data_IF_099847818574
#
_entry.id   IF_099847818574
#
_cell.length_a   1.000
_cell.length_b   1.000
_cell.length_c   1.000
_cell.angle_alpha   90.00
_cell.angle_beta   90.00
_cell.angle_gamma   90.00
#
_symmetry.space_group_name_H-M   'P 1'
#
loop_
_entity.id
_entity.type
_entity.pdbx_description
1 polymer ?
#
# COMPACT_ATOMS: atom_id res chain seq x y z
N UNK A 1 -13.21 67.19 -7.75
CA UNK A 1 -13.08 66.61 -5.92
C UNK A 1 -13.17 65.32 -6.51
N UNK A 2 -12.42 64.52 -5.92
CA UNK A 2 -12.15 62.93 -5.49
C UNK A 2 -13.02 62.19 -6.98
N UNK A 3 -11.85 61.67 -7.09
CA UNK A 3 -11.95 59.81 -7.87
C UNK A 3 -12.30 58.80 -6.30
N UNK A 4 -12.87 57.95 -6.48
CA UNK A 4 -13.01 56.44 -5.86
C UNK A 4 -12.88 55.09 -6.59
N UNK A 5 -12.13 54.91 -6.98
CA UNK A 5 -11.68 53.23 -7.63
C UNK A 5 -11.74 52.29 -6.35
N UNK A 6 -12.86 51.41 -6.18
CA UNK A 6 -12.70 51.00 -5.52
C UNK A 6 -12.57 49.50 -6.05
N UNK A 7 -11.19 49.37 -5.42
CA UNK A 7 -10.53 47.59 -6.02
C UNK A 7 -11.44 46.90 -6.09
N UNK A 8 -11.19 45.90 -7.22
CA UNK A 8 -11.96 44.54 -7.10
C UNK A 8 -11.09 43.56 -7.33
N UNK A 9 -9.83 43.30 -6.50
CA UNK A 9 -8.77 42.77 -6.92
C UNK A 9 -8.75 41.72 -5.87
N UNK A 10 -9.27 41.96 -4.79
CA UNK A 10 -8.97 41.11 -3.06
C UNK A 10 -10.32 39.76 -3.65
N UNK A 11 -11.28 39.75 -4.33
CA UNK A 11 -12.31 38.53 -4.53
C UNK A 11 -11.85 37.21 -5.28
N UNK A 12 -11.17 37.44 -6.72
CA UNK A 12 -10.69 36.96 -7.61
C UNK A 12 -9.70 35.78 -7.14
N UNK A 13 -8.66 36.32 -6.37
CA UNK A 13 -8.20 35.10 -6.21
C UNK A 13 -7.73 34.50 -5.26
N UNK A 14 -9.33 34.13 -4.09
CA UNK A 14 -9.22 33.33 -3.90
C UNK A 14 -10.64 32.16 -4.47
N UNK A 15 -10.70 32.58 -5.09
CA UNK A 15 -11.40 31.48 -6.22
C UNK A 15 -10.98 30.95 -7.04
N UNK A 16 -9.89 31.69 -7.88
CA UNK A 16 -9.31 31.11 -8.69
C UNK A 16 -7.53 29.38 -8.00
N UNK A 17 -7.23 30.39 -6.75
CA UNK A 17 -6.73 28.78 -5.92
C UNK A 17 -7.33 27.91 -5.91
N UNK A 18 -9.12 27.91 -4.68
CA UNK A 18 -9.66 26.65 -5.37
C UNK A 18 -9.80 25.66 -5.96
N UNK A 19 -10.59 26.76 -7.17
CA UNK A 19 -10.68 25.59 -8.30
C UNK A 19 -8.95 25.03 -8.95
N UNK A 20 -8.02 25.70 -8.81
CA UNK A 20 -6.82 25.38 -9.52
C UNK A 20 -6.30 24.09 -8.48
N UNK A 21 -6.42 23.98 -6.89
CA UNK A 21 -5.78 23.39 -6.26
C UNK A 21 -6.85 21.70 -6.54
N UNK A 22 -8.21 21.63 -6.40
CA UNK A 22 -9.30 20.73 -7.22
C UNK A 22 -9.28 20.16 -8.30
N UNK A 23 -8.80 20.57 -9.33
CA UNK A 23 -8.41 20.62 -10.91
C UNK A 23 -6.87 19.79 -10.82
N UNK A 24 -5.99 20.38 -10.44
CA UNK A 24 -4.88 19.33 -10.34
C UNK A 24 -4.83 17.81 -9.13
N UNK A 25 -5.40 18.08 -8.35
CA UNK A 25 -5.70 16.80 -7.52
C UNK A 25 -6.69 15.84 -7.96
N UNK A 26 -7.93 16.21 -8.84
CA UNK A 26 -8.37 15.34 -10.12
C UNK A 26 -7.87 14.53 -11.12
N UNK A 27 -6.72 15.46 -11.94
CA UNK A 27 -5.94 15.02 -12.71
C UNK A 27 -4.73 14.03 -12.25
N UNK A 28 -4.26 13.95 -11.03
CA UNK A 28 -3.56 13.63 -10.43
C UNK A 28 -4.40 12.53 -10.29
N UNK A 29 -5.31 12.55 -9.53
CA UNK A 29 -6.18 10.97 -9.35
C UNK A 29 -6.71 10.36 -10.57
N UNK A 30 -6.72 10.78 -11.81
CA UNK A 30 -7.08 10.31 -13.04
C UNK A 30 -5.81 9.79 -13.20
N UNK A 31 -4.22 10.28 -13.32
CA UNK A 31 -3.19 9.53 -13.02
C UNK A 31 -3.18 8.18 -12.92
N UNK A 32 -3.61 8.02 -11.62
CA UNK A 32 -3.75 6.45 -10.87
C UNK A 32 -4.85 5.54 -11.45
N UNK A 33 -5.19 5.77 -12.21
CA UNK A 33 -6.43 4.78 -13.01
C UNK A 33 -5.82 3.85 -13.96
N UNK A 34 -5.84 2.73 -13.34
CA UNK A 34 -4.91 1.55 -14.77
C UNK A 34 -6.33 0.66 -15.12
N UNK A 35 -5.75 -0.24 -15.98
CA UNK A 35 -7.14 -1.50 -16.35
C UNK A 35 -6.68 -2.36 -16.04
N UNK A 36 -7.09 -3.36 -15.09
CA UNK A 36 -7.01 -4.86 -14.98
C UNK A 36 -7.16 -5.81 -15.75
N UNK A 37 -6.76 -6.66 -16.38
CA UNK A 37 -6.55 -7.34 -17.60
C UNK A 37 -8.03 -8.80 -16.75
N UNK A 38 -7.73 -8.77 -15.83
CA UNK A 38 -8.49 -10.24 -15.12
C UNK A 38 -9.73 -9.79 -15.20
N UNK A 39 -9.91 -8.69 -14.12
CA UNK A 39 -11.15 -8.38 -13.40
C UNK A 39 -12.13 -7.58 -14.77
N UNK A 40 -11.27 -7.26 -16.14
CA UNK A 40 -11.44 -6.34 -17.31
C UNK A 40 -12.67 -4.91 -16.82
N UNK A 41 -11.71 -4.47 -16.45
CA UNK A 41 -12.43 -3.10 -15.22
C UNK A 41 -11.03 -2.30 -15.07
N UNK A 42 -11.47 -0.79 -15.08
CA UNK A 42 -10.65 0.55 -14.99
C UNK A 42 -10.17 0.61 -12.94
N UNK A 43 -9.64 0.70 -12.58
CA UNK A 43 -9.41 0.30 -11.28
C UNK A 43 -8.69 1.85 -11.01
N UNK A 44 -9.79 2.94 -9.85
CA UNK A 44 -8.89 4.25 -9.17
C UNK A 44 -8.31 3.68 -8.42
N UNK A 45 -6.87 4.27 -8.29
CA UNK A 45 -5.46 3.97 -7.85
C UNK A 45 -4.95 2.14 -7.63
N UNK A 46 -5.43 1.76 -8.43
CA UNK A 46 -5.09 0.58 -8.48
C UNK A 46 -3.42 0.40 -7.86
N UNK A 47 -3.34 -0.91 -6.62
CA UNK A 47 -2.61 -1.20 -6.30
C UNK A 47 -1.99 -2.52 -6.86
N UNK A 48 -3.21 -3.37 -7.08
CA UNK A 48 -2.58 -4.80 -7.36
C UNK A 48 -3.97 -5.71 -7.94
N UNK A 49 -4.16 -6.48 -8.65
CA UNK A 49 -4.83 -7.34 -8.55
C UNK A 49 -4.68 -8.89 -7.43
N UNK A 50 -5.70 -9.08 -6.56
CA UNK A 50 -5.00 -9.67 -5.57
C UNK A 50 -5.92 -10.90 -5.87
N UNK A 51 -5.66 -12.46 -6.19
CA UNK A 51 -6.11 -13.53 -6.25
C UNK A 51 -6.65 -14.31 -5.07
N UNK A 52 -6.31 -13.62 -4.00
CA UNK A 52 -6.47 -14.42 -2.81
C UNK A 52 -8.48 -13.79 -2.30
N UNK A 53 -8.40 -12.93 -3.06
CA UNK A 53 -9.87 -12.43 -2.87
C UNK A 53 -11.06 -12.31 -4.03
N UNK A 54 -10.12 -12.79 -5.10
CA UNK A 54 -10.77 -12.99 -6.55
C UNK A 54 -11.02 -11.36 -7.20
N UNK A 55 -9.99 -10.13 -6.78
CA UNK A 55 -10.37 -9.04 -6.85
C UNK A 55 -9.56 -7.69 -6.78
N UNK A 56 -9.59 -6.90 -7.26
CA UNK A 56 -8.49 -5.98 -7.77
C UNK A 56 -8.19 -4.66 -6.23
N UNK A 57 -7.19 -4.29 -5.98
CA UNK A 57 -6.97 -3.69 -4.75
C UNK A 57 -6.52 -2.42 -5.20
N UNK A 58 -7.44 -1.44 -4.79
CA UNK A 58 -7.63 -0.27 -5.38
C UNK A 58 -7.56 0.85 -4.04
N UNK A 59 -7.84 2.04 -4.70
CA UNK A 59 -8.37 3.29 -3.84
C UNK A 59 -9.53 3.16 -2.60
N UNK A 60 -10.59 2.36 -2.87
CA UNK A 60 -11.69 2.38 -2.66
C UNK A 60 -12.24 1.11 -1.51
N UNK A 61 -10.72 0.39 -1.66
CA UNK A 61 -10.81 -0.88 -0.35
C UNK A 61 -9.28 -0.81 -0.22
N UNK A 62 -8.49 -0.04 -0.29
CA UNK A 62 -7.43 -0.33 -0.04
C UNK A 62 -7.29 -0.53 1.56
N UNK A 63 -7.88 0.53 2.66
CA UNK A 63 -8.26 0.38 4.06
C UNK A 63 -8.43 -0.87 4.34
N UNK A 64 -9.69 -1.55 4.02
CA UNK A 64 -10.28 -2.87 4.07
C UNK A 64 -9.36 -3.93 4.02
N UNK A 65 -8.49 -3.77 2.95
CA UNK A 65 -7.45 -4.64 2.71
C UNK A 65 -6.46 -4.58 3.88
N UNK A 66 -5.54 -3.61 4.18
CA UNK A 66 -5.26 -3.33 5.15
C UNK A 66 -5.23 -3.61 6.46
N UNK A 67 -6.66 -3.86 6.80
CA UNK A 67 -7.78 -4.70 8.03
C UNK A 67 -7.46 -6.08 8.03
N UNK A 68 -7.76 -6.31 6.85
CA UNK A 68 -7.82 -7.36 6.85
C UNK A 68 -6.69 -8.38 6.84
N UNK A 69 -5.79 -7.82 6.20
CA UNK A 69 -4.40 -8.17 6.40
C UNK A 69 -3.42 -8.12 8.23
N UNK A 70 -3.92 -7.08 8.43
CA UNK A 70 -3.63 -6.93 10.24
C UNK A 70 -4.60 -7.63 10.68
N UNK A 71 -5.75 -8.68 10.93
CA UNK A 71 -6.90 -9.29 10.90
C UNK A 71 -6.20 -10.87 10.74
N UNK A 72 -5.49 -11.43 9.89
CA UNK A 72 -4.98 -12.27 9.60
C UNK A 72 -3.63 -12.84 10.35
N UNK A 73 -2.89 -11.57 10.52
CA UNK A 73 -1.33 -11.65 11.28
C UNK A 73 -2.30 -11.97 12.37
N UNK A 74 -3.05 -11.24 13.15
CA UNK A 74 -3.29 -11.00 14.56
C UNK A 74 -3.84 -12.70 14.51
N UNK A 75 -4.95 -12.96 13.50
CA UNK A 75 -5.89 -14.07 14.00
C UNK A 75 -4.40 -15.31 14.42
N UNK A 76 -3.71 -15.51 13.26
CA UNK A 76 -2.69 -16.39 12.78
C UNK A 76 -1.38 -16.41 13.97
N UNK A 77 -0.90 -15.49 14.35
CA UNK A 77 -0.01 -15.20 15.88
C UNK A 77 -0.99 -15.72 17.43
N UNK A 78 -2.36 -15.19 17.28
CA UNK A 78 -2.95 -15.93 18.23
C UNK A 78 -2.52 -17.53 17.95
N UNK A 79 -3.48 -18.19 16.63
CA UNK A 79 -3.08 -19.34 16.73
C UNK A 79 -1.69 -20.21 17.64
N UNK A 80 -0.89 -19.40 16.68
CA UNK A 80 0.60 -19.83 17.18
C UNK A 80 0.74 -20.40 18.70
N UNK A 81 0.46 -19.18 19.15
CA UNK A 81 0.34 -18.55 20.91
C UNK A 81 -0.35 -19.67 21.75
N UNK A 82 -1.92 -20.01 20.88
CA UNK A 82 -2.36 -20.90 21.93
C UNK A 82 -2.30 -21.97 21.36
N UNK A 83 -1.71 -22.48 20.25
CA UNK A 83 -1.36 -23.79 19.77
C UNK A 83 -0.22 -24.20 20.65
N UNK A 84 1.04 -23.18 20.58
CA UNK A 84 2.39 -23.83 21.76
C UNK A 84 1.40 -23.95 23.28
N UNK A 85 1.20 -23.29 23.51
CA UNK A 85 0.16 -23.09 25.11
C UNK A 85 -0.26 -24.49 25.14
N UNK A 86 -1.49 -25.24 23.76
CA UNK A 86 -1.85 -26.65 23.97
C UNK A 86 -0.39 -27.90 24.22
N UNK A 87 0.73 -27.57 22.82
CA UNK A 87 1.47 -28.36 23.15
C UNK A 87 2.48 -28.95 24.31
N UNK A 88 2.49 -27.40 24.70
CA UNK A 88 3.57 -27.67 25.89
C UNK A 88 2.66 -27.94 27.36
N UNK A 89 1.31 -28.01 27.34
CA UNK A 89 0.61 -28.43 28.42
C UNK A 89 0.32 -30.20 28.32
N UNK A 90 0.18 -29.85 27.34
CA UNK A 90 -0.35 -31.47 26.19
C UNK A 90 1.34 -32.34 26.71
N UNK A 91 2.33 -31.97 26.98
CA UNK A 91 3.67 -32.27 27.23
C UNK A 91 4.05 -33.06 25.42
N UNK A 92 3.19 -32.53 24.85
CA UNK A 92 3.78 -32.63 22.90
C UNK A 92 5.09 -32.57 22.85
N UNK A 93 6.12 -31.76 23.55
CA UNK A 93 7.27 -31.80 23.06
C UNK A 93 8.14 -32.58 23.62
N UNK A 94 7.86 -32.94 24.97
CA UNK A 94 9.02 -34.02 25.96
C UNK A 94 9.06 -35.42 25.75
N UNK A 95 8.51 -35.42 24.12
CA UNK A 95 9.15 -36.91 23.22
C UNK A 95 9.37 -37.98 23.92
N UNK A 96 8.61 -38.35 25.19
CA UNK A 96 8.37 -39.36 26.75
C UNK A 96 6.77 -40.30 25.80
N UNK A 97 6.46 -39.98 25.04
CA UNK A 97 5.31 -40.85 24.19
C UNK A 97 5.73 -40.69 22.86
N UNK A 98 6.78 -42.58 22.44
CA UNK A 98 6.98 -42.91 21.33
C UNK A 98 5.76 -43.41 20.68
N UNK A 99 3.91 -42.25 21.30
CA UNK A 99 2.95 -42.30 20.44
C UNK A 99 3.21 -40.84 20.24
N UNK A 100 3.77 -39.90 19.14
CA UNK A 100 3.38 -38.76 18.89
C UNK A 100 2.68 -39.61 17.84
N UNK A 101 1.12 -39.53 18.60
CA UNK A 101 -0.48 -40.06 17.70
C UNK A 101 -0.51 -39.25 16.54
N UNK A 102 -1.84 -39.21 15.78
CA UNK A 102 -1.53 -38.13 14.04
C UNK A 102 -2.14 -36.70 14.43
N UNK A 103 -2.78 -36.79 16.51
CA UNK A 103 -2.95 -35.71 16.52
C UNK A 103 -1.73 -34.72 16.98
N UNK A 104 -0.69 -35.19 17.54
CA UNK A 104 0.76 -34.25 17.97
C UNK A 104 1.56 -34.10 17.01
N UNK A 105 1.50 -34.76 15.68
CA UNK A 105 2.13 -34.15 14.57
C UNK A 105 1.21 -32.99 13.37
N UNK A 106 0.02 -33.43 13.92
CA UNK A 106 -0.81 -32.74 12.93
C UNK A 106 -0.57 -31.19 13.95
N UNK A 107 -0.63 -30.83 14.82
CA UNK A 107 -0.49 -29.74 15.67
C UNK A 107 1.05 -29.20 15.13
N UNK A 108 1.93 -29.91 15.17
CA UNK A 108 3.07 -29.35 15.31
C UNK A 108 3.29 -28.78 13.96
N UNK A 109 3.11 -30.03 12.66
CA UNK A 109 2.88 -29.43 11.28
C UNK A 109 2.39 -28.41 11.02
N UNK A 110 0.94 -28.19 11.89
CA UNK A 110 0.24 -26.91 11.36
C UNK A 110 0.59 -25.37 12.25
N UNK A 111 1.17 -25.70 13.23
CA UNK A 111 1.80 -24.85 13.59
C UNK A 111 3.37 -24.48 12.98
N UNK A 112 4.01 -25.13 12.59
CA UNK A 112 5.22 -24.89 11.97
C UNK A 112 4.71 -24.40 10.02
N UNK A 113 3.65 -24.58 9.77
CA UNK A 113 2.81 -24.20 8.51
C UNK A 113 2.71 -22.77 8.85
N UNK A 114 1.73 -22.08 9.98
CA UNK A 114 1.42 -21.34 10.31
C UNK A 114 2.36 -20.20 10.87
N UNK A 115 3.16 -20.68 10.91
CA UNK A 115 4.88 -19.07 11.65
C UNK A 115 5.57 -18.81 10.30
N UNK A 116 5.52 -19.98 9.26
CA UNK A 116 6.16 -19.82 7.99
C UNK A 116 4.83 -18.81 7.16
N UNK A 117 3.76 -19.27 7.11
CA UNK A 117 3.19 -18.11 6.77
C UNK A 117 3.13 -16.57 7.39
N UNK A 118 2.61 -16.74 8.91
CA UNK A 118 3.03 -15.31 9.38
C UNK A 118 4.11 -14.81 8.70
N UNK A 119 5.12 -15.42 9.04
CA UNK A 119 7.00 -14.41 8.50
C UNK A 119 6.59 -13.94 6.96
N UNK A 120 6.10 -14.66 6.24
CA UNK A 120 6.14 -14.37 4.79
C UNK A 120 5.07 -12.80 4.64
N UNK A 121 3.91 -12.96 5.92
CA UNK A 121 2.91 -11.87 5.42
C UNK A 121 3.27 -11.00 6.66
N UNK A 122 4.12 -11.16 7.39
CA UNK A 122 4.55 -10.41 8.03
C UNK A 122 6.05 -9.09 7.01
N UNK A 123 6.67 -9.71 6.43
CA UNK A 123 7.13 -8.87 4.87
C UNK A 123 6.31 -8.15 4.03
N UNK A 124 5.55 -8.84 3.66
CA UNK A 124 4.55 -8.40 2.76
C UNK A 124 3.19 -7.29 3.30
N UNK A 125 2.63 -7.49 4.83
CA UNK A 125 2.60 -5.96 5.25
C UNK A 125 3.36 -4.82 6.04
N UNK A 126 4.83 -5.35 6.05
CA UNK A 126 5.73 -4.05 6.01
C UNK A 126 5.97 -3.41 4.88
N UNK A 127 5.57 -3.97 3.56
CA UNK A 127 5.84 -3.42 2.00
C UNK A 127 5.07 -2.32 2.40
N UNK A 128 3.52 -2.70 2.35
CA UNK A 128 2.26 -2.18 2.12
C UNK A 128 2.28 -0.82 3.09
N UNK A 129 2.86 -1.21 4.45
CA UNK A 129 2.77 -0.29 5.28
C UNK A 129 4.24 1.50 4.86
N UNK A 130 5.46 0.35 3.75
CA UNK A 130 6.35 1.28 3.27
C UNK A 130 5.33 2.20 1.99
N UNK A 131 4.43 1.24 1.30
CA UNK A 131 3.70 2.28 0.18
C UNK A 131 2.88 3.07 0.61
N UNK A 132 1.99 3.07 2.11
CA UNK A 132 1.06 3.88 2.28
C UNK A 132 2.36 5.29 2.88
N UNK A 133 3.52 5.35 3.56
CA UNK A 133 4.36 5.94 3.67
C UNK A 133 4.81 6.92 3.09
N UNK A 134 4.80 6.34 1.70
CA UNK A 134 5.55 7.07 0.28
C UNK A 134 4.81 7.44 -0.18
N UNK A 135 3.30 7.12 -0.31
CA UNK A 135 1.92 7.38 -1.06
C UNK A 135 2.11 6.76 -2.50
N UNK A 136 3.22 5.46 -2.45
CA UNK A 136 3.30 4.79 -3.75
C UNK A 136 2.37 3.32 -3.74
N UNK A 137 1.71 3.11 -4.78
CA UNK A 137 1.11 1.73 -4.94
C UNK A 137 2.25 0.98 -5.73
N UNK A 138 1.74 -0.64 -5.24
CA UNK A 138 2.60 -1.94 -5.55
C UNK A 138 2.61 -1.94 -6.84
N UNK A 139 1.83 -1.55 -7.43
CA UNK A 139 1.66 -1.57 -9.04
C UNK A 139 2.57 0.15 -9.79
N UNK A 140 2.99 0.68 -9.22
CA UNK A 140 3.35 2.63 -9.35
C UNK A 140 5.21 1.67 -9.33
N UNK A 141 5.11 0.94 -8.24
CA UNK A 141 6.69 0.88 -7.53
C UNK A 141 7.47 -0.30 -8.48
N UNK A 142 6.57 -1.47 -8.99
CA UNK A 142 6.96 -2.27 -10.23
C UNK A 142 7.01 -1.71 -11.28
N UNK A 143 6.16 -0.76 -11.93
CA UNK A 143 6.36 -0.63 -13.02
C UNK A 143 6.41 0.94 -13.32
N UNK A 144 7.28 1.51 -12.41
CA UNK A 144 7.82 2.67 -12.20
C UNK A 144 8.72 3.85 -13.78
N UNK A 145 9.39 2.10 -14.29
CA UNK A 145 9.79 2.91 -15.85
C UNK A 145 8.71 2.37 -17.07
N UNK A 146 7.68 2.46 -16.57
CA UNK A 146 6.99 2.44 -17.37
C UNK A 146 5.53 4.00 -17.53
N UNK A 147 6.20 4.02 -16.31
CA UNK A 147 5.25 5.77 -16.12
C UNK A 147 6.26 6.81 -16.19
N UNK A 148 6.07 7.55 -16.97
CA UNK A 148 6.71 9.14 -17.14
C UNK A 148 6.75 10.08 -16.18
N UNK A 149 6.10 9.79 -15.37
CA UNK A 149 5.69 10.48 -14.34
C UNK A 149 6.82 10.43 -13.19
N UNK A 150 7.41 8.98 -13.08
CA UNK A 150 8.26 8.19 -11.80
C UNK A 150 9.32 8.44 -12.55
N UNK A 151 10.24 9.22 -13.58
CA UNK A 151 11.32 9.38 -14.29
C UNK A 151 11.65 10.82 -14.52
N UNK A 152 12.60 10.55 -13.87
CA UNK A 152 13.73 12.00 -14.07
C UNK A 152 14.97 11.60 -14.92
N UNK A 153 14.94 12.42 -15.87
CA UNK A 153 16.53 12.32 -16.84
C UNK A 153 17.20 13.33 -16.11
N UNK A 154 18.36 12.70 -15.72
CA UNK A 154 19.40 13.62 -15.64
C UNK A 154 20.35 13.61 -16.76
N UNK A 155 20.78 14.52 -17.41
CA UNK A 155 21.79 14.73 -18.39
C UNK A 155 23.18 15.42 -17.50
N UNK A 156 23.92 14.56 -17.91
CA UNK A 156 25.42 15.16 -17.44
C UNK A 156 26.01 15.73 -18.17
N UNK A 157 26.22 17.04 -17.74
CA UNK A 157 26.94 18.30 -18.34
C UNK A 157 28.26 18.39 -18.93
N UNK A 158 28.69 16.93 -18.26
CA UNK A 158 30.47 17.16 -19.12
C UNK A 158 30.18 15.97 -20.55
N UNK A 159 30.34 16.37 -21.47
CA UNK A 159 30.88 15.33 -22.68
C UNK A 159 30.31 13.81 -23.14
N UNK A 160 29.55 13.31 -22.07
CA UNK A 160 29.41 11.97 -22.20
C UNK A 160 27.78 11.89 -22.91
N UNK A 161 27.19 11.26 -23.57
CA UNK A 161 25.97 11.16 -24.05
C UNK A 161 24.85 9.93 -23.05
N UNK A 162 25.27 9.57 -21.82
CA UNK A 162 24.51 9.24 -21.03
C UNK A 162 23.47 10.07 -20.07
N UNK A 163 22.25 9.79 -20.98
CA UNK A 163 21.06 10.58 -19.80
C UNK A 163 21.22 9.01 -18.86
N UNK A 164 20.96 9.68 -17.77
CA UNK A 164 20.48 8.53 -16.91
C UNK A 164 19.30 8.18 -16.37
N UNK A 165 18.02 7.74 -16.48
CA UNK A 165 17.02 7.61 -15.93
C UNK A 165 16.79 7.44 -14.56
N UNK A 166 16.47 7.97 -13.25
CA UNK A 166 16.17 8.03 -12.58
C UNK A 166 14.92 8.14 -11.64
N UNK A 167 14.44 7.15 -10.85
CA UNK A 167 13.25 7.18 -10.26
C UNK A 167 13.29 8.31 -9.02
N UNK A 168 11.56 8.76 -9.60
CA UNK A 168 11.14 10.29 -8.61
C UNK A 168 9.71 9.66 -8.30
N UNK A 169 9.44 9.64 -7.00
CA UNK A 169 7.72 10.07 -6.47
C UNK A 169 7.27 10.94 -6.85
N UNK A 170 6.39 11.50 -7.54
CA UNK A 170 5.84 12.75 -7.35
C UNK A 170 4.26 13.37 -6.29
N UNK A 171 4.53 11.80 -5.58
CA UNK A 171 2.93 11.43 -4.66
C UNK A 171 3.72 11.94 -3.60
N UNK A 172 4.56 12.00 -3.16
CA UNK A 172 5.34 12.20 -1.84
C UNK A 172 5.60 13.28 -0.97
N UNK A 173 4.44 13.23 -0.18
CA UNK A 173 4.44 14.69 0.54
C UNK A 173 5.11 14.44 1.97
N UNK A 174 5.47 13.49 2.07
CA UNK A 174 6.41 13.32 3.58
C UNK A 174 5.36 12.28 4.42
N UNK A 175 5.94 11.48 5.01
CA UNK A 175 5.09 10.33 6.20
C UNK A 175 3.73 10.65 6.51
N UNK A 176 3.39 12.05 7.23
CA UNK A 176 2.82 12.12 7.81
C UNK A 176 1.23 12.44 6.89
N UNK A 177 1.32 13.66 5.94
CA UNK A 177 0.84 13.52 5.19
C UNK A 177 0.49 12.97 3.95
N UNK A 178 1.16 11.72 3.78
CA UNK A 178 0.77 10.54 2.98
C UNK A 178 -0.07 9.82 3.47
N UNK A 179 0.53 9.05 5.29
CA UNK A 179 -0.28 8.86 6.02
C UNK A 179 -1.69 9.33 6.14
N UNK A 180 -2.13 10.52 6.34
CA UNK A 180 -3.66 11.58 6.46
C UNK A 180 -4.31 11.36 4.76
N UNK A 181 -3.33 11.17 4.11
CA UNK A 181 -4.54 11.36 2.91
C UNK A 181 -4.45 9.85 2.32
N UNK A 182 -4.28 8.44 3.08
CA UNK A 182 -4.18 7.27 2.78
C UNK A 182 -5.86 7.38 3.79
N UNK A 183 -5.91 7.96 4.87
CA UNK A 183 -7.07 7.42 5.59
C UNK A 183 -8.13 8.64 5.33
N UNK A 184 -7.98 9.51 4.98
CA UNK A 184 -8.93 10.68 4.05
C UNK A 184 -9.55 10.24 3.10
N UNK A 185 -9.35 9.00 2.19
CA UNK A 185 -9.74 8.55 0.95
C UNK A 185 -10.50 7.71 1.55
N UNK A 186 -10.60 7.13 2.54
CA UNK A 186 -11.53 6.07 2.93
C UNK A 186 -13.30 6.80 3.57
N UNK A 187 -13.29 8.09 3.71
CA UNK A 187 -14.68 8.63 3.80
C UNK A 187 -15.24 9.51 2.49
#
# INVERSE_FOLDING_TARGET
MHQLQLSSSSIFSSFGAFIGLSFDEDSFQLKRVRYCKICKAYIKGFDHHCPAFGNCIGQNNHILFMVLLLGFLSTEASYILCSFQFARDSHIFDGTRFENGLGGSLVISTMLFTLLQVLWQAVFMAWHIYCICFNIRTDEWINWKKYSEFQVIIQSQSGGSFAQMQFMNPYDKGILQNVKEFFAVGD
#
